data_IF_430360489408
#
_entry.id   IF_430360489408
#
_cell.length_a   1.000
_cell.length_b   1.000
_cell.length_c   1.000
_cell.angle_alpha   90.00
_cell.angle_beta   90.00
_cell.angle_gamma   90.00
#
_symmetry.space_group_name_H-M   'P 1'
#
loop_
_entity.id
_entity.type
_entity.pdbx_description
1 polymer ?
#
# COMPACT_ATOMS: atom_id res chain seq x y z
N UNK A 1 15.63 -3.61 -4.35
CA UNK A 1 15.60 -2.33 -4.67
C UNK A 1 16.32 -1.34 -4.00
N UNK A 2 16.33 -1.30 -2.43
CA UNK A 2 16.88 -0.03 -1.78
C UNK A 2 18.54 -0.93 -1.78
N UNK A 3 18.76 -2.31 -1.51
CA UNK A 3 19.78 -2.92 -1.64
C UNK A 3 20.38 -2.79 -2.68
N UNK A 4 20.07 -2.62 -3.63
CA UNK A 4 20.70 -2.23 -5.21
C UNK A 4 21.47 -1.39 -5.23
N UNK A 5 21.14 0.15 -4.43
CA UNK A 5 21.79 0.96 -4.04
C UNK A 5 22.67 1.60 -2.91
N UNK A 6 23.12 0.10 -2.12
CA UNK A 6 23.80 0.17 -0.67
C UNK A 6 22.94 1.01 0.20
N UNK A 7 21.42 1.09 0.10
CA UNK A 7 20.90 2.06 1.44
C UNK A 7 20.48 0.70 2.13
N UNK A 8 20.46 0.84 3.33
CA UNK A 8 20.07 -0.28 4.47
C UNK A 8 18.94 0.70 5.15
N UNK A 9 17.86 -0.60 4.66
CA UNK A 9 16.39 0.19 5.60
C UNK A 9 16.25 0.08 7.10
N UNK A 10 16.30 1.32 7.72
CA UNK A 10 16.89 0.73 9.48
C UNK A 10 15.53 0.06 9.60
N UNK A 11 15.67 -0.92 10.98
CA UNK A 11 14.35 -1.68 11.18
C UNK A 11 12.92 -0.78 11.69
N UNK A 12 13.38 -0.28 12.78
CA UNK A 12 12.44 0.92 13.17
C UNK A 12 11.44 1.48 12.35
N UNK A 13 11.98 1.67 11.03
CA UNK A 13 10.83 1.88 9.81
C UNK A 13 9.74 0.56 9.28
N UNK A 14 10.74 -0.16 9.34
CA UNK A 14 9.35 -2.17 9.15
C UNK A 14 8.31 -1.70 10.37
N UNK A 15 6.80 -0.94 10.50
CA UNK A 15 6.01 -1.57 11.08
C UNK A 15 5.11 -2.12 11.30
N UNK A 16 4.89 -2.94 12.06
CA UNK A 16 3.26 -4.01 12.17
C UNK A 16 2.40 -3.39 12.18
N UNK A 17 1.54 -3.26 11.35
CA UNK A 17 0.53 -3.08 11.29
C UNK A 17 -0.82 -3.13 12.33
N UNK A 18 -0.51 -4.37 12.96
CA UNK A 18 -1.38 -4.98 14.23
C UNK A 18 -0.74 -5.17 15.47
N UNK A 19 -1.94 -5.43 16.64
CA UNK A 19 -0.89 -5.87 17.77
C UNK A 19 -1.11 -7.74 17.61
N UNK A 20 -0.93 -8.32 18.56
CA UNK A 20 -0.81 -9.52 18.94
C UNK A 20 -2.45 -10.10 18.84
N UNK A 21 -3.54 -9.58 18.98
CA UNK A 21 -4.40 -9.73 18.59
C UNK A 21 -5.56 -9.76 17.47
N UNK A 22 -4.25 -8.56 16.61
CA UNK A 22 -4.68 -8.72 15.11
C UNK A 22 -5.39 -7.56 15.02
N UNK A 23 -6.16 -6.91 15.49
CA UNK A 23 -6.22 -5.22 16.08
C UNK A 23 -5.05 -4.31 15.44
N UNK A 24 -5.64 -3.46 14.64
CA UNK A 24 -4.54 -2.14 13.73
C UNK A 24 -4.41 -1.66 14.96
N UNK A 25 -2.72 -1.69 15.06
CA UNK A 25 -2.35 -0.79 16.39
C UNK A 25 -0.72 0.04 15.88
N UNK A 26 -1.13 0.81 15.07
CA UNK A 26 0.14 1.49 14.44
C UNK A 26 1.04 2.58 15.54
N UNK A 27 2.30 2.29 15.48
CA UNK A 27 3.69 3.08 16.05
C UNK A 27 4.30 3.58 15.19
N UNK A 28 4.58 4.99 15.87
CA UNK A 28 4.89 5.49 15.07
C UNK A 28 6.26 5.28 15.18
N UNK A 29 7.74 5.25 14.71
CA UNK A 29 9.18 5.17 14.80
C UNK A 29 9.51 6.22 15.34
N UNK A 30 10.76 5.97 16.33
CA UNK A 30 11.46 7.35 16.96
C UNK A 30 11.82 8.43 15.32
N UNK A 31 12.55 8.28 14.89
CA UNK A 31 13.03 8.77 13.57
C UNK A 31 12.46 8.16 12.79
N UNK A 32 11.91 9.81 12.11
CA UNK A 32 11.13 9.65 11.34
C UNK A 32 11.31 9.51 9.74
N UNK A 33 11.18 8.71 8.61
CA UNK A 33 11.25 8.31 7.42
C UNK A 33 10.26 9.83 6.57
N UNK A 34 11.24 10.54 5.40
CA UNK A 34 10.36 11.20 4.62
C UNK A 34 9.38 10.77 3.92
N UNK A 35 8.39 9.06 4.25
CA UNK A 35 7.70 8.84 3.24
C UNK A 35 7.76 7.29 3.69
N UNK A 36 6.38 7.21 3.49
CA UNK A 36 5.61 5.49 4.24
C UNK A 36 5.00 5.21 3.25
N UNK A 37 5.64 3.63 2.81
CA UNK A 37 4.74 2.69 2.04
C UNK A 37 4.05 1.48 2.46
N UNK A 38 2.80 1.46 2.65
CA UNK A 38 1.71 0.69 3.24
C UNK A 38 1.27 -0.51 2.43
N UNK A 39 1.16 -1.49 3.20
CA UNK A 39 0.39 -2.88 2.51
C UNK A 39 -0.66 -2.98 2.07
N UNK A 40 -1.67 -1.98 2.78
CA UNK A 40 -3.03 -1.19 1.99
C UNK A 40 -3.68 0.30 2.43
N UNK A 41 -4.41 0.38 1.54
CA UNK A 41 -5.11 1.30 1.59
C UNK A 41 -5.69 2.17 3.38
N UNK A 42 -6.34 1.15 4.21
CA UNK A 42 -6.59 0.78 5.22
C UNK A 42 -5.66 1.54 6.37
N UNK A 43 -4.65 0.72 6.13
CA UNK A 43 -3.57 0.91 7.04
C UNK A 43 -2.87 1.97 7.24
N UNK A 44 -2.52 3.03 5.15
CA UNK A 44 -2.21 4.12 4.91
C UNK A 44 -3.47 5.32 6.02
N UNK A 45 -4.65 4.85 5.75
CA UNK A 45 -5.40 5.78 6.08
C UNK A 45 -5.22 5.74 7.87
N UNK A 46 -5.28 5.15 8.29
CA UNK A 46 -4.80 4.78 9.87
C UNK A 46 -3.67 5.45 9.90
N UNK A 47 -2.45 5.35 9.24
CA UNK A 47 -0.98 6.36 9.21
C UNK A 47 -1.22 7.39 9.15
N UNK A 48 -1.85 7.80 8.74
CA UNK A 48 -2.42 9.55 8.50
C UNK A 48 -2.84 9.92 9.83
N UNK A 49 -3.75 9.23 9.86
CA UNK A 49 -4.27 9.86 11.37
C UNK A 49 -3.81 10.21 12.33
N UNK A 50 -2.77 8.62 12.58
CA UNK A 50 -1.97 8.79 14.26
C UNK A 50 -0.71 9.87 13.65
N UNK A 51 -0.37 9.84 12.30
CA UNK A 51 0.70 11.67 11.98
C UNK A 51 0.27 12.55 12.15
N UNK A 52 -1.44 12.72 11.76
CA UNK A 52 -1.74 13.63 12.21
C UNK A 52 -1.94 14.16 13.58
N UNK A 53 -2.61 13.09 14.27
CA UNK A 53 -2.61 13.46 15.78
C UNK A 53 -0.80 13.88 16.47
N UNK A 54 -0.01 13.64 16.06
CA UNK A 54 1.18 13.96 16.44
C UNK A 54 2.47 14.88 15.94
N UNK A 55 0.94 15.75 14.87
CA UNK A 55 1.58 17.00 14.37
C UNK A 55 2.05 17.32 13.17
N UNK A 56 2.22 16.16 12.29
CA UNK A 56 2.71 15.56 10.87
C UNK A 56 1.81 16.34 10.12
N UNK A 57 2.33 16.86 9.17
CA UNK A 57 1.22 17.14 8.08
C UNK A 57 1.83 16.13 6.96
N UNK A 58 0.69 16.08 6.19
CA UNK A 58 0.60 14.65 4.88
C UNK A 58 0.08 15.55 3.83
N UNK A 59 0.65 15.84 2.61
CA UNK A 59 2.24 15.10 2.44
C UNK A 59 2.93 16.79 2.39
N UNK A 60 2.61 17.16 3.24
CA UNK A 60 4.37 18.45 3.17
C UNK A 60 5.32 17.70 4.11
N UNK A 61 5.09 17.17 5.29
CA UNK A 61 6.25 16.88 6.07
C UNK A 61 6.48 15.25 5.81
N UNK A 62 5.64 14.14 5.63
CA UNK A 62 5.79 12.82 5.25
C UNK A 62 4.82 12.38 4.21
N UNK A 63 5.57 11.67 3.11
CA UNK A 63 4.60 11.22 2.47
C UNK A 63 3.95 10.04 2.77
N UNK A 64 2.97 9.86 2.34
CA UNK A 64 2.28 8.28 2.59
C UNK A 64 1.59 7.27 0.87
N UNK A 65 1.92 6.23 0.38
CA UNK A 65 1.88 5.78 -0.34
C UNK A 65 0.89 4.20 0.15
N UNK A 66 -0.35 4.11 -0.23
CA UNK A 66 -1.18 2.93 -0.15
C UNK A 66 -0.81 1.86 -0.96
N UNK A 67 -1.66 0.73 -1.36
CA UNK A 67 -1.90 -0.39 -1.98
C UNK A 67 -3.47 -0.76 -2.30
N UNK A 68 -3.85 -1.09 -3.12
CA UNK A 68 -5.27 -1.84 -3.60
C UNK A 68 -6.06 -0.56 -3.85
N UNK A 69 -6.33 0.89 -3.97
CA UNK A 69 -7.09 1.63 -4.35
C UNK A 69 -8.34 1.51 -4.00
N UNK A 70 -8.63 0.97 -2.55
CA UNK A 70 -9.79 0.15 -2.29
C UNK A 70 -9.71 1.40 -0.55
N UNK A 71 -10.66 2.23 -0.09
CA UNK A 71 -10.58 2.59 1.29
C UNK A 71 -12.33 2.79 1.29
N UNK A 72 -12.79 2.41 2.55
CA UNK A 72 -14.40 2.76 2.90
C UNK A 72 -13.97 4.17 2.70
N UNK A 73 -15.46 4.65 2.53
CA UNK A 73 -16.07 6.16 2.77
C UNK A 73 -15.41 6.45 4.34
N UNK A 74 -14.99 7.70 4.20
CA UNK A 74 -15.14 8.10 5.78
C UNK A 74 -13.61 7.85 6.80
N UNK A 75 -13.43 7.04 5.76
CA UNK A 75 -11.93 6.71 6.83
C UNK A 75 -10.94 7.66 7.33
N UNK A 76 -10.68 8.47 6.16
CA UNK A 76 -9.76 9.22 6.53
C UNK A 76 -10.20 10.38 5.25
N UNK A 77 -9.91 11.83 5.53
CA UNK A 77 -10.41 13.05 4.77
C UNK A 77 -9.34 13.47 3.76
N UNK A 78 -8.32 12.64 3.85
CA UNK A 78 -6.83 12.37 2.48
C UNK A 78 -6.97 11.26 1.47
N UNK A 79 -7.22 11.81 0.70
CA UNK A 79 -7.12 10.81 -0.74
C UNK A 79 -5.80 10.38 -1.06
N UNK A 80 -5.45 8.91 -0.79
CA UNK A 80 -4.55 8.23 -0.72
C UNK A 80 -3.65 7.65 -2.35
N UNK A 81 -3.28 8.43 -2.67
CA UNK A 81 -2.08 7.88 -3.45
C UNK A 81 -1.90 6.51 -3.43
N UNK A 82 -2.03 5.60 -4.17
CA UNK A 82 -2.08 4.14 -4.15
C UNK A 82 -1.92 3.47 -5.37
N UNK A 83 -1.47 1.91 -5.27
CA UNK A 83 -1.10 1.46 -6.43
C UNK A 83 -2.48 0.43 -6.42
N UNK A 84 -3.40 0.72 -7.92
CA UNK A 84 -4.85 0.47 -8.15
C UNK A 84 -4.14 -0.94 -8.46
N UNK A 85 -5.16 -1.88 -8.19
CA UNK A 85 -5.05 -3.27 -7.82
C UNK A 85 -6.37 -3.80 -9.40
N UNK A 86 -5.96 -4.41 -10.37
CA UNK A 86 -7.22 -4.64 -11.25
C UNK A 86 -8.15 -6.09 -10.89
N UNK A 87 -8.60 -6.06 -10.24
CA UNK A 87 -9.48 -6.81 -9.77
C UNK A 87 -10.81 -7.66 -10.74
N UNK A 88 -10.76 -6.24 -11.58
CA UNK A 88 -11.44 -7.50 -12.62
C UNK A 88 -10.96 -8.69 -13.46
N UNK A 89 -9.57 -8.03 -13.58
CA UNK A 89 -8.74 -9.04 -14.53
C UNK A 89 -8.44 -9.88 -14.12
N UNK A 90 -7.75 -10.06 -12.33
CA UNK A 90 -7.89 -10.98 -11.41
C UNK A 90 -8.68 -11.66 -11.08
N UNK A 91 -9.90 -11.48 -11.24
CA UNK A 91 -11.36 -12.63 -10.59
C UNK A 91 -11.44 -13.16 -12.40
N UNK A 92 -11.37 -12.96 -13.41
CA UNK A 92 -11.95 -13.21 -14.55
C UNK A 92 -10.33 -14.64 -14.85
N UNK A 93 -8.93 -14.28 -15.09
CA UNK A 93 -7.84 -15.11 -14.72
C UNK A 93 -8.12 -16.05 -14.05
N UNK A 94 -8.45 -15.33 -12.48
CA UNK A 94 -8.84 -16.77 -11.40
C UNK A 94 -9.74 -18.03 -11.72
N UNK A 95 -10.86 -17.13 -12.44
CA UNK A 95 -12.06 -18.53 -13.00
C UNK A 95 -11.79 -19.37 -14.03
N UNK A 96 -10.93 -18.32 -15.07
CA UNK A 96 -10.51 -19.31 -16.76
C UNK A 96 -9.68 -20.59 -15.69
N UNK A 97 -8.61 -19.95 -14.38
CA UNK A 97 -8.02 -21.11 -14.22
C UNK A 97 -8.62 -21.95 -13.47
N UNK A 98 -9.60 -21.60 -12.34
CA UNK A 98 -10.24 -22.73 -11.93
C UNK A 98 -10.93 -23.56 -12.86
N UNK A 99 -11.81 -22.93 -13.22
CA UNK A 99 -12.80 -24.38 -15.38
C UNK A 99 -11.66 -24.41 -15.88
N UNK A 100 -10.55 -24.27 -16.40
CA UNK A 100 -9.45 -25.45 -16.58
C UNK A 100 -8.86 -26.93 -15.91
N UNK A 101 -8.99 -26.17 -14.42
CA UNK A 101 -8.75 -27.09 -13.52
C UNK A 101 -9.39 -27.93 -13.33
N UNK A 102 -10.91 -27.68 -13.43
CA UNK A 102 -12.28 -28.61 -13.46
C UNK A 102 -12.23 -29.97 -14.74
N UNK A 103 -11.48 -29.18 -15.30
CA UNK A 103 -11.88 -29.59 -16.72
C UNK A 103 -10.72 -30.76 -16.85
N UNK A 104 -9.15 -30.32 -16.36
CA UNK A 104 -8.24 -31.11 -16.12
C UNK A 104 -7.53 -31.01 -15.35
N UNK A 105 -7.37 -31.49 -14.26
CA UNK A 105 -6.64 -31.21 -12.94
C UNK A 105 -5.16 -31.06 -13.30
N UNK A 106 -4.09 -31.15 -13.68
CA UNK A 106 -3.09 -31.12 -14.36
C UNK A 106 -2.99 -29.60 -15.07
N UNK A 107 -4.12 -28.91 -15.46
CA UNK A 107 -3.68 -27.80 -16.48
C UNK A 107 -3.79 -26.66 -15.49
N UNK A 108 -3.70 -25.63 -15.89
CA UNK A 108 -4.13 -24.25 -14.93
C UNK A 108 -3.14 -23.94 -13.77
N UNK A 109 -2.16 -24.80 -13.50
CA UNK A 109 -1.06 -24.18 -12.77
C UNK A 109 -0.48 -23.53 -13.12
N UNK A 110 0.88 -22.95 -12.10
CA UNK A 110 1.47 -21.92 -12.00
C UNK A 110 0.85 -20.13 -12.15
N UNK A 111 2.42 -19.52 -12.00
CA UNK A 111 1.66 -17.73 -11.77
C UNK A 111 1.23 -17.09 -13.07
N UNK A 112 0.14 -16.10 -12.51
CA UNK A 112 -0.59 -15.49 -13.61
C UNK A 112 -0.07 -13.90 -12.73
N UNK A 113 0.82 -13.10 -13.28
CA UNK A 113 0.80 -12.07 -13.02
C UNK A 113 -0.61 -10.78 -13.96
N UNK A 114 -1.25 -9.68 -12.91
CA UNK A 114 -2.01 -8.90 -12.87
C UNK A 114 -1.22 -7.70 -13.19
N UNK A 115 -1.21 -7.06 -13.81
CA UNK A 115 -0.28 -5.56 -13.88
C UNK A 115 -1.88 -4.79 -13.20
N UNK A 116 -1.42 -3.94 -12.06
CA UNK A 116 -2.39 -2.45 -11.68
C UNK A 116 -1.47 -0.84 -12.44
N UNK A 117 -2.01 -0.07 -11.72
CA UNK A 117 -1.55 1.11 -11.86
C UNK A 117 -1.16 2.31 -10.90
N UNK A 118 -0.38 3.04 -10.69
CA UNK A 118 -0.14 4.05 -9.62
C UNK A 118 -1.34 4.94 -9.92
N UNK A 119 -2.26 4.99 -9.10
CA UNK A 119 -3.28 6.07 -9.05
C UNK A 119 -3.02 7.46 -7.91
N UNK A 120 -2.40 8.70 -8.81
CA UNK A 120 -1.84 9.80 -7.88
C UNK A 120 -3.11 10.58 -7.07
N UNK A 121 -2.74 10.84 -6.09
CA UNK A 121 -3.92 11.74 -5.53
C UNK A 121 -3.06 12.54 -4.28
N UNK A 122 -3.72 13.38 -3.47
CA UNK A 122 -2.73 13.90 -2.32
C UNK A 122 -2.07 13.52 -1.64
N UNK A 123 -1.73 12.59 -1.03
CA UNK A 123 -0.72 11.70 0.15
C UNK A 123 0.72 11.80 -0.32
N UNK A 124 0.91 12.23 -1.63
CA UNK A 124 1.96 12.76 -1.76
C UNK A 124 2.78 14.00 -2.32
N UNK A 125 3.94 14.45 -1.79
CA UNK A 125 4.25 15.30 -2.10
C UNK A 125 5.04 15.14 -3.91
N UNK A 126 4.43 16.42 -4.66
CA UNK A 126 5.02 16.49 -6.03
C UNK A 126 6.82 17.05 -5.64
N UNK A 127 7.44 16.40 -6.37
CA UNK A 127 8.24 17.05 -6.80
C UNK A 127 9.06 18.04 -6.98
N UNK A 128 10.07 19.04 -6.78
CA UNK A 128 10.07 20.57 -7.49
C UNK A 128 11.27 20.03 -8.29
N UNK A 129 11.38 18.83 -8.81
CA UNK A 129 11.93 18.17 -10.13
C UNK A 129 11.60 18.35 -11.29
N UNK A 130 10.39 18.48 -11.21
CA UNK A 130 9.42 18.97 -12.95
C UNK A 130 8.79 20.57 -12.73
N UNK A 131 9.81 20.84 -12.99
CA UNK A 131 9.44 22.04 -14.00
C UNK A 131 10.42 22.70 -15.16
#
# INVERSE_FOLDING_TARGET
MMLEHGQILPEEWLIEDRDEKGYMDIKLPQHMPEAFVCNCDLAAGMLIQELEKQGYRVPEDISVVGFDNYLYPGFTAKNITSYEVNTQVMVKVALEKALKQIKNPDSGRGLSIVSGKIVEKESVRKSSRES
#
